data_IF_880273230702
#
_entry.id   IF_880273230702
#
_cell.length_a   1.000
_cell.length_b   1.000
_cell.length_c   1.000
_cell.angle_alpha   90.00
_cell.angle_beta   90.00
_cell.angle_gamma   90.00
#
_symmetry.space_group_name_H-M   'P 1'
#
loop_
_entity.id
_entity.type
_entity.pdbx_description
1 polymer ?
#
# COMPACT_ATOMS: atom_id res chain seq x y z
N UNK A 1 -47.41 -19.53 -9.75
CA UNK A 1 -46.34 -18.38 -10.07
C UNK A 1 -45.86 -17.55 -9.34
N UNK A 2 -46.72 -16.73 -8.56
CA UNK A 2 -46.29 -15.60 -7.68
C UNK A 2 -45.13 -15.85 -6.20
N UNK A 3 -45.39 -17.41 -5.99
CA UNK A 3 -44.70 -17.47 -4.72
C UNK A 3 -42.81 -17.96 -5.02
N UNK A 4 -42.88 -18.59 -6.38
CA UNK A 4 -41.71 -18.78 -7.05
C UNK A 4 -41.42 -17.32 -7.57
N UNK A 5 -41.77 -16.80 -8.00
CA UNK A 5 -41.17 -15.10 -8.26
C UNK A 5 -40.36 -14.56 -7.38
N UNK A 6 -41.32 -14.22 -5.40
CA UNK A 6 -41.09 -14.07 -4.80
C UNK A 6 -39.88 -15.01 -4.26
N UNK A 7 -39.26 -15.89 -3.89
CA UNK A 7 -38.69 -16.94 -3.96
C UNK A 7 -37.32 -16.72 -4.71
N UNK A 8 -37.39 -16.27 -6.07
CA UNK A 8 -36.28 -15.72 -6.98
C UNK A 8 -35.50 -14.57 -6.60
N UNK A 9 -36.46 -13.50 -6.25
CA UNK A 9 -36.51 -12.55 -5.80
C UNK A 9 -35.87 -11.89 -4.18
N UNK A 10 -36.38 -13.31 -3.50
CA UNK A 10 -35.19 -13.31 -2.18
C UNK A 10 -34.01 -13.78 -2.30
N UNK A 11 -33.94 -14.98 -3.38
CA UNK A 11 -32.54 -15.51 -3.71
C UNK A 11 -31.68 -14.18 -4.00
N UNK A 12 -32.29 -13.62 -5.22
CA UNK A 12 -31.53 -12.57 -5.67
C UNK A 12 -31.30 -11.54 -4.72
N UNK A 13 -31.94 -10.98 -4.09
CA UNK A 13 -31.25 -10.17 -2.88
C UNK A 13 -30.08 -10.54 -1.90
N UNK A 14 -30.70 -11.98 -1.93
CA UNK A 14 -29.47 -12.77 -0.62
C UNK A 14 -28.35 -12.26 -1.36
N UNK A 15 -28.70 -12.96 -2.24
CA UNK A 15 -26.98 -12.80 -3.29
C UNK A 15 -26.32 -11.32 -3.90
N UNK A 16 -27.58 -10.20 -3.82
CA UNK A 16 -26.38 -8.85 -4.01
C UNK A 16 -26.29 -8.50 -2.48
N UNK A 17 -26.62 -9.27 -1.54
CA UNK A 17 -26.24 -8.91 0.36
C UNK A 17 -24.89 -10.07 0.74
N UNK A 18 -24.54 -10.84 -0.57
CA UNK A 18 -23.25 -11.81 -0.35
C UNK A 18 -22.06 -10.76 -0.86
N UNK A 19 -22.04 -9.18 -0.60
CA UNK A 19 -20.79 -8.61 -0.66
C UNK A 19 -19.49 -8.83 -0.04
N UNK A 20 -18.89 -9.32 -0.38
CA UNK A 20 -17.67 -9.53 0.53
C UNK A 20 -17.22 -8.35 1.01
N UNK A 21 -16.90 -8.34 2.16
CA UNK A 21 -16.44 -7.24 3.28
C UNK A 21 -14.85 -7.30 2.61
N UNK A 22 -14.71 -6.01 1.95
CA UNK A 22 -13.02 -5.50 1.48
C UNK A 22 -12.49 -5.45 2.70
N UNK A 23 -11.16 -5.99 2.47
CA UNK A 23 -10.19 -5.94 2.95
C UNK A 23 -9.15 -4.51 3.05
N UNK A 24 -8.87 -3.79 4.05
CA UNK A 24 -7.75 -2.37 3.81
C UNK A 24 -7.04 -2.68 4.69
N UNK A 25 -5.51 -3.30 4.21
CA UNK A 25 -4.72 -3.61 5.19
C UNK A 25 -3.37 -2.71 5.31
N UNK A 26 -3.27 -1.98 6.24
CA UNK A 26 -2.33 -0.63 6.36
C UNK A 26 -1.26 -0.72 6.87
N UNK A 27 0.23 -0.52 6.22
CA UNK A 27 1.22 -1.00 6.75
C UNK A 27 1.73 0.62 7.70
N UNK A 28 2.13 0.72 9.05
CA UNK A 28 2.79 1.30 9.98
C UNK A 28 4.90 0.99 10.25
N UNK A 29 5.11 1.98 9.23
CA UNK A 29 6.89 1.50 9.29
C UNK A 29 7.21 2.46 10.47
N UNK A 30 7.87 1.64 11.25
CA UNK A 30 8.73 2.22 12.81
C UNK A 30 9.70 2.77 12.79
N UNK A 31 10.28 3.14 11.71
CA UNK A 31 10.95 3.97 11.16
C UNK A 31 10.94 5.72 11.46
N UNK A 32 9.59 5.92 10.81
CA UNK A 32 9.01 6.80 10.42
C UNK A 32 8.70 7.77 11.59
N UNK A 33 8.77 7.29 13.30
CA UNK A 33 9.08 8.26 14.44
C UNK A 33 10.56 9.12 14.26
N UNK A 34 11.42 8.79 13.74
CA UNK A 34 12.76 9.35 13.43
C UNK A 34 12.55 10.77 12.52
N UNK A 35 11.73 10.28 11.49
CA UNK A 35 11.53 11.54 10.58
C UNK A 35 11.32 13.43 11.14
N UNK A 36 12.19 14.26 10.55
CA UNK A 36 12.27 15.89 11.01
C UNK A 36 10.73 15.96 11.28
N UNK A 37 10.44 17.22 12.71
CA UNK A 37 9.75 17.89 12.55
C UNK A 37 7.93 17.01 11.98
N UNK A 38 7.03 18.17 11.46
CA UNK A 38 5.56 17.72 10.92
C UNK A 38 5.43 16.25 10.43
N UNK A 39 7.07 15.54 9.63
CA UNK A 39 7.07 14.44 9.28
C UNK A 39 7.08 13.23 9.90
N UNK A 40 7.16 13.63 11.53
CA UNK A 40 7.45 12.26 12.88
C UNK A 40 6.19 12.17 12.31
N UNK A 41 6.21 10.81 12.72
CA UNK A 41 4.96 9.45 12.37
C UNK A 41 4.99 8.24 13.51
N UNK A 42 3.91 7.87 14.33
CA UNK A 42 3.93 7.20 15.68
C UNK A 42 2.60 6.29 15.50
N UNK A 43 2.55 5.47 16.43
CA UNK A 43 0.99 4.84 16.24
C UNK A 43 0.12 5.96 17.13
N UNK A 44 -0.22 6.58 17.51
CA UNK A 44 -0.85 7.76 18.08
C UNK A 44 -1.22 8.47 17.18
N UNK A 45 -0.67 8.70 15.67
CA UNK A 45 -1.27 9.43 14.37
C UNK A 45 -2.17 8.58 13.94
N UNK A 46 -2.37 7.52 14.24
CA UNK A 46 -3.03 6.29 13.42
C UNK A 46 -4.80 6.19 14.12
N UNK A 47 -5.98 6.37 13.51
CA UNK A 47 -7.15 6.00 12.92
C UNK A 47 -7.02 4.86 13.17
N UNK A 48 -7.65 4.06 14.64
CA UNK A 48 -7.89 2.83 14.55
C UNK A 48 -8.99 2.43 13.73
N UNK A 49 -10.16 3.27 13.36
CA UNK A 49 -11.33 2.96 12.42
C UNK A 49 -10.98 3.04 11.14
N UNK A 50 -9.65 3.32 10.61
CA UNK A 50 -9.26 3.77 9.34
C UNK A 50 -9.13 2.69 8.46
N UNK A 51 -8.68 1.47 9.17
CA UNK A 51 -7.83 0.15 8.31
C UNK A 51 -8.78 -1.03 8.93
N UNK A 52 -8.83 -1.95 8.22
CA UNK A 52 -9.56 -3.43 8.65
C UNK A 52 -8.62 -4.21 9.30
N UNK A 53 -7.21 -3.90 9.20
CA UNK A 53 -5.92 -4.72 9.74
C UNK A 53 -5.07 -3.37 9.71
N UNK A 54 -3.93 -3.57 10.30
CA UNK A 54 -2.83 -2.75 10.70
C UNK A 54 -1.41 -3.77 10.91
N UNK A 55 -0.06 -3.51 10.50
CA UNK A 55 0.67 -4.35 10.15
C UNK A 55 1.66 -3.62 10.54
N UNK A 56 2.70 -4.07 11.17
CA UNK A 56 3.93 -3.02 11.93
C UNK A 56 5.04 -3.09 10.89
N UNK A 57 5.68 -2.78 10.48
CA UNK A 57 6.96 -3.16 9.36
C UNK A 57 7.76 -2.03 10.33
N UNK A 58 9.25 -2.75 10.26
CA UNK A 58 9.63 -4.09 10.21
C UNK A 58 9.77 -5.05 11.63
N UNK A 59 8.94 -6.06 12.68
CA UNK A 59 9.81 -7.52 12.82
C UNK A 59 10.34 -7.92 12.33
N UNK A 60 11.47 -8.48 13.25
CA UNK A 60 12.56 -9.06 12.16
C UNK A 60 13.48 -9.97 13.60
N UNK A 61 14.41 -11.22 13.18
CA UNK A 61 14.19 -12.09 14.57
C UNK A 61 16.09 -12.90 14.82
N UNK A 62 16.32 -12.41 16.08
CA UNK A 62 18.05 -12.76 16.92
C UNK A 62 17.97 -13.69 17.94
N UNK A 63 18.81 -14.48 18.28
CA UNK A 63 18.47 -15.39 19.42
C UNK A 63 17.28 -16.11 19.83
N UNK A 64 16.64 -16.34 18.63
CA UNK A 64 15.38 -16.28 19.42
C UNK A 64 14.39 -14.78 19.67
N UNK A 65 14.53 -14.16 19.57
CA UNK A 65 14.20 -12.65 19.77
C UNK A 65 14.12 -12.24 18.32
N UNK A 66 15.08 -10.58 17.96
CA UNK A 66 15.09 -9.92 16.98
C UNK A 66 16.15 -9.63 16.23
N UNK A 67 16.48 -9.53 14.77
CA UNK A 67 17.68 -8.96 13.83
C UNK A 67 17.28 -9.86 12.41
N UNK A 68 17.65 -9.65 11.20
CA UNK A 68 17.82 -10.18 10.38
C UNK A 68 18.46 -11.06 9.19
N UNK A 69 18.46 -11.00 7.81
CA UNK A 69 19.70 -11.06 6.92
C UNK A 69 20.24 -12.21 6.04
N UNK A 70 20.05 -13.29 5.59
CA UNK A 70 21.14 -14.32 5.38
C UNK A 70 20.63 -14.88 4.18
N UNK A 71 21.02 -15.56 3.22
CA UNK A 71 21.82 -16.63 1.54
C UNK A 71 20.59 -17.72 1.59
N UNK A 72 19.29 -17.84 2.33
CA UNK A 72 18.50 -18.86 1.72
C UNK A 72 17.40 -18.65 1.09
N UNK A 73 16.76 -17.16 0.83
CA UNK A 73 15.72 -16.34 1.24
C UNK A 73 15.25 -17.23 -0.75
N UNK A 74 15.81 -17.61 -1.48
CA UNK A 74 15.12 -17.94 -2.43
C UNK A 74 14.51 -19.64 -2.27
N UNK A 75 15.07 -20.17 -1.41
CA UNK A 75 15.18 -21.74 -1.43
C UNK A 75 13.74 -21.66 -0.40
N UNK A 76 13.50 -20.54 0.64
CA UNK A 76 12.69 -20.23 1.99
C UNK A 76 11.30 -20.15 0.90
N UNK A 77 11.37 -19.47 -0.70
CA UNK A 77 10.51 -18.30 -0.94
C UNK A 77 9.38 -19.73 -2.29
N UNK A 78 10.25 -20.73 -2.25
CA UNK A 78 9.14 -21.73 -2.90
C UNK A 78 8.57 -22.34 -1.94
N UNK A 79 9.28 -22.67 -0.57
CA UNK A 79 8.02 -23.61 0.84
C UNK A 79 7.44 -22.43 0.37
N UNK A 80 7.69 -21.36 1.56
CA UNK A 80 6.39 -19.93 1.60
C UNK A 80 5.30 -20.11 0.43
N UNK A 81 5.44 -20.07 -0.63
CA UNK A 81 4.45 -20.26 -2.03
C UNK A 81 4.19 -21.43 -1.73
N UNK A 82 4.17 -22.51 -1.29
CA UNK A 82 3.70 -23.80 -1.17
C UNK A 82 2.63 -23.78 -0.03
N UNK A 83 2.49 -22.89 0.98
CA UNK A 83 1.73 -22.27 1.82
C UNK A 83 -0.12 -21.75 1.33
N UNK A 84 0.71 -21.33 -0.05
CA UNK A 84 -0.79 -20.42 -0.48
C UNK A 84 -1.90 -21.19 -0.73
N UNK A 85 -1.81 -22.82 -0.76
CA UNK A 85 -2.77 -24.15 -1.00
C UNK A 85 -3.61 -24.06 0.38
N UNK A 86 -2.98 -24.09 1.96
CA UNK A 86 -3.69 -24.68 2.85
C UNK A 86 -4.15 -23.96 3.92
N UNK A 87 -3.15 -22.75 4.34
CA UNK A 87 -3.77 -21.84 5.59
C UNK A 87 -3.67 -20.32 5.37
N UNK A 88 -3.18 -19.65 4.58
CA UNK A 88 -3.37 -18.07 4.51
C UNK A 88 -4.44 -17.43 4.19
N UNK A 89 -4.72 -16.44 5.03
CA UNK A 89 -6.36 -15.47 5.03
C UNK A 89 -6.05 -14.40 3.60
N UNK A 90 -5.05 -14.37 3.36
CA UNK A 90 -5.14 -13.00 2.35
C UNK A 90 -3.60 -13.05 1.73
N UNK A 91 -3.42 -12.73 0.88
CA UNK A 91 -2.06 -12.03 -0.07
C UNK A 91 -1.79 -10.19 -0.03
N UNK A 92 -1.29 -9.78 0.49
CA UNK A 92 -0.55 -8.37 0.20
C UNK A 92 0.46 -8.34 -1.21
N UNK A 93 0.08 -7.85 -2.32
CA UNK A 93 0.54 -7.70 -3.57
C UNK A 93 1.17 -6.33 -3.40
N UNK A 94 2.57 -6.22 -3.37
CA UNK A 94 3.19 -4.98 -3.81
C UNK A 94 3.06 -4.63 -5.10
N UNK A 95 1.99 -3.97 -5.76
CA UNK A 95 1.79 -3.26 -6.86
C UNK A 95 2.48 -2.39 -7.08
N UNK A 96 3.63 -1.88 -6.48
CA UNK A 96 4.49 -0.92 -6.54
C UNK A 96 6.07 -1.08 -6.95
N UNK A 97 6.90 0.31 -7.01
CA UNK A 97 8.48 -0.38 -7.08
C UNK A 97 8.48 -0.93 -8.79
N UNK A 98 7.46 -0.28 -9.06
CA UNK A 98 7.65 -1.10 -11.20
C UNK A 98 9.04 -0.36 -11.73
N UNK A 99 8.99 0.76 -11.49
CA UNK A 99 10.14 1.52 -12.30
C UNK A 99 10.61 2.72 -10.89
N UNK A 100 11.47 2.82 -10.95
CA UNK A 100 12.14 3.75 -10.02
C UNK A 100 13.68 3.84 -10.49
N UNK A 101 14.64 4.88 -9.91
CA UNK A 101 15.84 5.23 -10.02
C UNK A 101 17.14 4.25 -10.50
N UNK A 102 16.81 3.08 -10.69
CA UNK A 102 17.34 1.91 -10.99
C UNK A 102 16.92 1.37 -12.62
N UNK A 103 16.39 2.26 -13.55
CA UNK A 103 15.97 2.14 -14.36
C UNK A 103 16.79 3.09 -15.42
N UNK A 104 17.29 3.18 -16.51
CA UNK A 104 17.89 4.03 -17.49
C UNK A 104 16.56 5.47 -18.11
N UNK A 105 15.62 5.14 -17.47
CA UNK A 105 14.43 5.91 -17.94
C UNK A 105 13.63 6.51 -16.88
N UNK A 106 12.48 7.78 -16.86
CA UNK A 106 11.53 7.57 -16.02
C UNK A 106 10.35 6.89 -16.73
N UNK A 107 9.79 6.36 -15.08
CA UNK A 107 8.93 5.14 -15.14
C UNK A 107 7.91 5.48 -14.26
N UNK A 108 6.52 5.08 -14.03
CA UNK A 108 5.36 5.53 -13.19
C UNK A 108 6.03 4.22 -11.88
N UNK A 109 5.62 4.97 -10.64
CA UNK A 109 5.77 4.02 -9.77
C UNK A 109 4.98 2.77 -9.34
N UNK A 110 4.10 3.08 -9.71
CA UNK A 110 2.73 2.43 -9.27
C UNK A 110 1.77 2.10 -10.25
N UNK A 111 1.83 2.30 -11.94
CA UNK A 111 1.06 1.87 -12.84
C UNK A 111 -0.34 1.22 -12.71
N UNK A 112 -1.49 1.60 -12.99
CA UNK A 112 -2.45 0.26 -13.22
C UNK A 112 -2.43 -0.71 -14.70
N UNK A 113 -1.62 0.34 -15.61
CA UNK A 113 -1.69 -0.79 -16.50
C UNK A 113 -0.10 -0.22 -17.49
N UNK A 114 0.07 -1.36 -18.26
CA UNK A 114 1.24 -1.27 -18.78
C UNK A 114 1.61 -0.17 -19.84
N UNK A 115 2.66 0.27 -19.84
CA UNK A 115 2.46 1.21 -21.37
C UNK A 115 2.10 0.54 -22.65
N UNK A 116 1.88 1.38 -23.88
CA UNK A 116 1.15 0.50 -24.76
C UNK A 116 2.12 -0.39 -25.71
N UNK A 117 3.05 0.33 -25.78
CA UNK A 117 4.49 -0.36 -26.35
C UNK A 117 5.07 -1.11 -24.82
N UNK A 118 4.57 -1.37 -24.32
CA UNK A 118 5.86 -2.67 -23.85
C UNK A 118 5.99 -3.83 -23.81
N UNK A 119 7.35 -4.25 -23.75
CA UNK A 119 7.72 -5.61 -24.25
C UNK A 119 7.99 -6.35 -23.49
N UNK A 120 8.24 -7.57 -23.75
CA UNK A 120 8.49 -8.87 -22.39
C UNK A 120 7.98 -8.63 -21.40
N UNK A 121 8.80 -8.92 -20.33
CA UNK A 121 8.03 -8.73 -18.91
C UNK A 121 7.51 -7.22 -18.09
N UNK A 122 7.82 -6.52 -18.98
CA UNK A 122 7.46 -5.05 -18.44
C UNK A 122 6.02 -4.75 -19.00
N UNK A 123 5.07 -6.15 -19.58
CA UNK A 123 3.82 -6.32 -19.98
C UNK A 123 2.87 -6.32 -18.42
N UNK A 124 3.48 -7.03 -17.93
CA UNK A 124 3.19 -7.31 -16.45
C UNK A 124 3.69 -6.34 -15.55
N UNK A 125 4.57 -5.35 -15.33
CA UNK A 125 4.98 -4.55 -14.79
C UNK A 125 4.21 -3.17 -14.51
N UNK A 126 2.86 -3.71 -13.90
CA UNK A 126 1.51 -2.89 -13.45
C UNK A 126 0.65 -3.24 -12.80
N UNK A 127 -0.37 -2.82 -11.90
CA UNK A 127 -0.91 -3.46 -10.85
C UNK A 127 -1.86 -5.01 -11.44
N UNK A 128 -2.72 -4.14 -12.67
CA UNK A 128 -3.59 -5.05 -13.54
C UNK A 128 -2.86 -6.36 -13.83
N UNK A 129 -1.38 -6.31 -14.85
CA UNK A 129 -1.02 -7.70 -15.08
C UNK A 129 -0.16 -8.13 -13.69
N UNK A 130 0.19 -8.26 -12.73
CA UNK A 130 0.65 -8.17 -11.51
C UNK A 130 -0.66 -9.33 -10.75
N UNK A 131 -1.53 -8.60 -10.63
CA UNK A 131 -2.81 -9.49 -9.99
C UNK A 131 -3.18 -10.32 -11.41
N UNK A 132 -3.26 -9.98 -12.17
CA UNK A 132 -3.68 -11.21 -13.22
C UNK A 132 -3.20 -12.44 -13.31
N UNK A 133 -1.83 -12.52 -13.24
CA UNK A 133 -0.63 -13.45 -13.33
C UNK A 133 -0.64 -14.29 -12.01
N UNK A 134 -0.96 -13.08 -10.58
CA UNK A 134 -1.19 -14.17 -9.59
C UNK A 134 -2.51 -15.19 -9.68
N UNK A 135 -3.48 -14.74 -10.24
CA UNK A 135 -4.98 -15.47 -10.50
C UNK A 135 -4.38 -16.51 -11.34
N UNK A 136 -3.86 -16.52 -12.44
CA UNK A 136 -3.32 -17.42 -13.40
C UNK A 136 -2.79 -18.85 -12.84
N UNK A 137 -1.07 -17.90 -11.94
CA UNK A 137 -0.60 -18.91 -10.28
C UNK A 137 -1.68 -19.47 -9.79
N UNK A 138 -3.05 -20.00 -10.00
CA UNK A 138 -3.84 -20.31 -8.54
C UNK A 138 -4.24 -19.65 -7.68
N UNK A 139 -3.57 -18.23 -7.14
CA UNK A 139 -4.22 -17.64 -6.12
C UNK A 139 -5.69 -17.69 -6.21
N UNK A 140 -6.22 -17.77 -5.61
CA UNK A 140 -8.19 -17.37 -4.72
C UNK A 140 -8.04 -15.73 -5.08
N UNK A 141 -8.85 -15.29 -5.72
CA UNK A 141 -9.27 -13.81 -5.87
C UNK A 141 -9.66 -12.99 -5.00
N UNK A 142 -10.44 -13.31 -4.56
CA UNK A 142 -10.96 -13.08 -3.01
C UNK A 142 -9.71 -13.40 -1.91
N UNK A 143 -8.68 -13.56 -2.08
CA UNK A 143 -7.49 -13.51 -1.18
C UNK A 143 -6.43 -12.61 -1.16
N UNK A 144 -6.66 -11.89 -2.88
CA UNK A 144 -5.50 -11.03 -2.91
C UNK A 144 -6.12 -9.77 -2.59
N UNK A 145 -4.95 -9.14 -2.20
CA UNK A 145 -5.16 -7.54 -1.17
C UNK A 145 -3.75 -6.86 -2.92
N UNK A 146 -4.14 -5.38 -3.49
CA UNK A 146 -3.34 -4.93 -4.68
C UNK A 146 -3.03 -4.05 -3.48
N UNK A 147 -2.24 -3.78 -3.80
CA UNK A 147 -0.65 -2.62 -2.74
C UNK A 147 -0.89 -1.17 -3.84
N UNK A 148 -1.18 -0.22 -2.84
CA UNK A 148 -0.99 1.17 -3.39
C UNK A 148 -0.16 1.77 -2.30
N UNK A 149 0.84 2.43 -3.40
CA UNK A 149 1.39 3.15 -2.93
C UNK A 149 1.45 4.84 -2.19
N UNK A 150 1.55 5.38 -1.30
CA UNK A 150 1.45 7.04 -0.33
C UNK A 150 2.81 7.39 -0.84
N UNK A 151 3.56 7.04 -2.12
CA UNK A 151 4.54 8.03 -2.55
C UNK A 151 5.13 7.41 -3.90
N UNK A 152 6.07 8.30 -4.56
CA UNK A 152 6.66 8.35 -5.66
C UNK A 152 8.05 8.01 -6.02
N UNK A 153 8.16 7.70 -6.96
CA UNK A 153 9.90 7.60 -7.42
C UNK A 153 9.96 8.87 -8.07
N UNK A 154 11.35 9.22 -7.95
CA UNK A 154 11.81 10.57 -8.66
C UNK A 154 13.00 10.18 -9.03
N UNK A 155 13.19 10.51 -9.99
CA UNK A 155 14.07 11.00 -11.30
C UNK A 155 14.78 12.16 -11.74
N UNK A 156 16.19 11.73 -12.51
CA UNK A 156 17.31 13.46 -12.88
C UNK A 156 16.85 12.71 -14.32
N UNK A 157 16.33 13.73 -15.00
CA UNK A 157 16.09 13.44 -16.16
C UNK A 157 17.68 13.94 -17.17
N UNK A 158 17.93 13.62 -18.23
CA UNK A 158 18.92 13.61 -19.03
C UNK A 158 18.94 13.97 -20.26
N UNK A 159 17.92 14.61 -20.53
CA UNK A 159 17.21 15.46 -21.64
C UNK A 159 16.38 15.96 -21.28
N UNK A 160 15.43 16.95 -22.55
CA UNK A 160 14.49 17.43 -22.10
C UNK A 160 13.03 17.21 -22.04
N UNK A 161 12.92 16.12 -23.09
CA UNK A 161 11.83 14.86 -23.05
C UNK A 161 11.20 14.73 -21.16
N UNK A 162 10.28 14.70 -21.09
CA UNK A 162 9.19 14.97 -19.87
C UNK A 162 7.91 13.83 -19.79
N UNK A 163 8.30 12.81 -20.48
CA UNK A 163 7.15 12.15 -21.14
C UNK A 163 7.39 10.85 -20.15
N UNK A 164 6.37 9.62 -19.83
CA UNK A 164 7.15 8.34 -19.35
C UNK A 164 7.76 7.61 -20.09
N UNK A 165 8.47 6.84 -19.90
CA UNK A 165 10.35 6.38 -20.76
C UNK A 165 11.06 7.44 -21.02
N UNK A 166 10.97 9.02 -20.79
CA UNK A 166 11.92 9.81 -20.99
C UNK A 166 13.38 9.29 -20.35
N UNK A 167 14.36 9.70 -21.31
CA UNK A 167 15.92 9.08 -20.56
C UNK A 167 16.62 9.95 -19.26
N UNK A 168 16.66 9.15 -17.98
CA UNK A 168 17.38 9.35 -17.18
C UNK A 168 18.02 8.54 -16.62
N UNK A 169 19.07 9.57 -15.76
CA UNK A 169 20.69 9.25 -15.45
C UNK A 169 20.58 9.07 -14.08
N UNK A 170 19.79 8.75 -13.01
CA UNK A 170 19.39 8.59 -11.45
C UNK A 170 18.30 8.82 -10.83
N UNK A 171 18.32 8.88 -9.88
CA UNK A 171 17.51 9.66 -8.35
C UNK A 171 17.80 11.02 -9.06
N UNK A 172 16.10 11.22 -8.66
CA UNK A 172 16.00 12.59 -8.37
C UNK A 172 16.41 13.23 -6.76
N UNK A 173 16.55 14.15 -6.43
CA UNK A 173 16.90 14.90 -4.94
C UNK A 173 16.19 14.07 -4.05
N UNK A 174 17.04 14.10 -2.80
CA UNK A 174 16.05 13.45 -1.62
C UNK A 174 15.65 14.42 -1.00
N UNK A 175 14.10 14.19 -0.53
CA UNK A 175 12.77 15.11 0.13
C UNK A 175 14.06 15.24 1.42
N UNK A 176 13.12 16.65 1.81
CA UNK A 176 13.40 16.96 3.26
C UNK A 176 13.52 16.47 4.36
N UNK A 177 11.60 15.39 3.78
CA UNK A 177 11.60 14.61 5.44
C UNK A 177 11.85 13.22 5.49
N UNK A 178 11.70 12.44 4.11
CA UNK A 178 12.12 11.15 3.76
C UNK A 178 13.92 10.91 3.61
N UNK A 179 14.25 12.17 3.17
CA UNK A 179 15.82 12.32 3.24
C UNK A 179 16.43 10.99 2.49
N UNK A 180 15.78 10.47 1.33
CA UNK A 180 16.18 9.32 0.07
C UNK A 180 15.98 9.89 -0.65
N UNK A 181 17.20 10.00 -1.52
CA UNK A 181 17.15 10.18 -3.04
C UNK A 181 16.50 9.10 -3.93
N UNK A 182 15.34 9.14 -4.74
CA UNK A 182 14.93 9.00 -5.61
C UNK A 182 13.65 8.66 -5.25
N UNK A 183 13.45 8.71 -3.77
CA UNK A 183 11.73 8.56 -3.11
C UNK A 183 11.19 9.92 -2.25
N UNK A 184 9.93 10.04 -3.03
CA UNK A 184 9.35 11.19 -2.47
C UNK A 184 8.24 10.69 -1.53
N UNK A 185 7.55 10.93 -0.35
CA UNK A 185 6.45 10.74 0.42
C UNK A 185 5.54 11.35 -0.83
N UNK A 186 3.60 11.19 -0.55
CA UNK A 186 2.84 11.89 -0.94
C UNK A 186 3.25 13.58 -0.66
N UNK A 187 2.95 13.42 0.68
CA UNK A 187 3.39 15.20 1.15
C UNK A 187 4.15 15.55 0.95
N UNK A 188 5.37 15.12 0.40
CA UNK A 188 6.45 15.61 -0.13
C UNK A 188 6.22 16.30 -1.88
N UNK A 189 5.67 15.11 -2.46
CA UNK A 189 5.20 15.29 -3.73
C UNK A 189 4.18 17.09 -3.92
N UNK A 190 3.36 16.53 -2.73
CA UNK A 190 2.28 18.20 -2.56
C UNK A 190 2.68 19.13 -2.40
N UNK A 191 4.39 19.09 -1.69
CA UNK A 191 5.53 20.56 -2.02
C UNK A 191 5.92 20.89 -3.28
N UNK A 192 6.78 19.81 -3.78
CA UNK A 192 6.78 19.46 -5.57
C UNK A 192 6.24 20.15 -6.18
N UNK A 193 4.40 19.72 -6.16
CA UNK A 193 3.95 20.54 -7.11
C UNK A 193 3.42 22.23 -7.11
N UNK A 194 3.81 22.29 -6.00
CA UNK A 194 3.83 23.77 -6.21
C UNK A 194 4.34 24.50 -6.76
N UNK A 195 5.40 23.83 -7.73
CA UNK A 195 6.90 24.52 -8.67
C UNK A 195 6.81 23.76 -9.81
N UNK A 196 6.01 22.75 -9.88
CA UNK A 196 6.26 21.33 -10.90
C UNK A 196 4.78 21.26 -11.82
N UNK A 197 5.07 20.71 -13.09
CA UNK A 197 4.36 20.70 -13.92
C UNK A 197 3.80 19.01 -13.99
N UNK A 198 2.14 19.01 -13.04
CA UNK A 198 1.95 17.49 -13.21
C UNK A 198 1.30 17.59 -14.98
N UNK A 199 1.31 16.27 -14.80
CA UNK A 199 0.23 15.57 -16.05
C UNK A 199 0.07 14.39 -15.85
N UNK A 200 -1.14 13.79 -16.30
CA UNK A 200 -1.70 12.38 -16.42
C UNK A 200 -1.11 11.35 -17.38
N UNK A 201 -0.61 10.39 -16.88
CA UNK A 201 -0.72 9.34 -18.21
C UNK A 201 -2.00 8.72 -18.11
N UNK A 202 -3.17 8.74 -19.08
CA UNK A 202 -3.87 8.08 -19.60
C UNK A 202 -3.73 6.90 -19.80
N UNK A 203 -2.60 6.24 -20.40
CA UNK A 203 -2.11 5.02 -20.71
C UNK A 203 -1.99 4.36 -19.58
N UNK A 204 -1.57 4.36 -18.88
CA UNK A 204 -1.06 3.95 -17.57
C UNK A 204 -2.20 4.55 -15.96
N UNK A 205 -3.20 5.32 -15.97
CA UNK A 205 -3.92 5.57 -15.19
C UNK A 205 -3.15 6.22 -13.95
N UNK A 206 -2.06 7.14 -13.96
CA UNK A 206 -1.28 7.64 -12.73
C UNK A 206 -0.95 9.30 -13.29
N UNK A 207 -0.86 9.82 -12.59
CA UNK A 207 -0.15 10.89 -12.36
C UNK A 207 1.84 10.58 -12.70
N UNK A 208 2.17 12.03 -13.18
CA UNK A 208 3.64 12.27 -12.88
C UNK A 208 3.48 13.66 -13.03
N UNK A 209 4.71 14.31 -12.62
CA UNK A 209 4.90 15.50 -12.27
C UNK A 209 6.47 16.08 -12.80
N UNK A 210 7.01 17.17 -13.14
CA UNK A 210 8.21 17.52 -12.97
C UNK A 210 8.45 19.08 -12.95
N UNK A 211 10.02 19.27 -13.04
CA UNK A 211 10.62 20.62 -12.86
C UNK A 211 11.74 20.48 -13.60
N UNK A 212 11.93 21.51 -14.06
CA UNK A 212 13.70 20.66 -14.87
C UNK A 212 13.74 20.22 -15.39
N UNK A 213 14.67 19.27 -14.50
CA UNK A 213 15.26 17.92 -14.99
C UNK A 213 14.93 16.51 -14.00
N UNK A 214 13.99 17.39 -12.94
CA UNK A 214 13.30 16.80 -11.96
C UNK A 214 11.93 16.07 -12.21
N UNK A 215 12.11 14.76 -12.00
CA UNK A 215 10.63 13.77 -12.40
C UNK A 215 10.18 13.21 -10.86
N UNK A 216 8.68 12.73 -10.90
CA UNK A 216 8.42 12.09 -10.34
C UNK A 216 7.02 11.08 -10.71
N UNK A 217 6.80 9.74 -10.26
CA UNK A 217 5.96 9.08 -11.11
C UNK A 217 5.24 8.17 -9.56
N UNK A 218 3.82 8.62 -9.54
CA UNK A 218 3.38 8.94 -8.12
C UNK A 218 1.72 8.52 -8.32
N UNK A 219 1.21 8.44 -6.81
CA UNK A 219 -0.08 8.11 -6.62
C UNK A 219 -1.14 9.26 -6.52
N UNK A 220 -1.96 10.16 -6.69
CA UNK A 220 -3.06 10.45 -6.13
C UNK A 220 -4.53 10.10 -6.01
N UNK A 221 -5.21 11.19 -5.44
CA UNK A 221 -6.67 11.01 -4.63
C UNK A 221 -7.49 9.89 -6.06
N UNK A 222 -6.92 10.59 -7.50
CA UNK A 222 -7.82 10.62 -8.90
C UNK A 222 -7.63 8.40 -9.23
N UNK A 223 -6.08 8.73 -8.88
CA UNK A 223 -5.57 7.43 -9.34
C UNK A 223 -5.87 5.93 -8.53
N UNK A 224 -5.76 6.38 -7.33
CA UNK A 224 -6.66 5.84 -5.83
C UNK A 224 -7.85 5.55 -6.38
N UNK A 225 -8.58 6.25 -7.00
CA UNK A 225 -10.08 6.37 -7.69
C UNK A 225 -10.20 5.13 -8.45
N UNK A 226 -9.45 5.37 -9.38
CA UNK A 226 -9.24 4.38 -10.40
C UNK A 226 -8.79 3.29 -10.43
N UNK A 227 -7.80 2.79 -9.76
CA UNK A 227 -7.41 1.71 -9.04
C UNK A 227 -8.81 0.60 -8.36
N UNK A 228 -9.21 1.60 -7.20
CA UNK A 228 -9.93 1.19 -6.81
C UNK A 228 -11.56 0.53 -7.78
N UNK A 229 -12.01 1.20 -8.53
CA UNK A 229 -13.13 0.75 -9.68
C UNK A 229 -12.72 -0.15 -10.46
N UNK A 230 -11.06 -0.01 -10.71
CA UNK A 230 -10.83 -1.71 -11.13
C UNK A 230 -10.74 -2.81 -10.29
N UNK A 231 -10.40 -2.57 -9.26
CA UNK A 231 -10.30 -4.01 -8.18
C UNK A 231 -11.57 -4.29 -8.07
N UNK A 232 -12.37 -3.38 -7.99
CA UNK A 232 -14.04 -3.89 -7.52
C UNK A 232 -14.49 -5.02 -8.84
N UNK A 233 -14.00 -4.31 -10.07
CA UNK A 233 -14.29 -4.89 -11.88
C UNK A 233 -13.50 -6.62 -11.36
N UNK A 234 -12.05 -6.33 -10.85
CA UNK A 234 -11.48 -7.38 -10.85
C UNK A 234 -11.76 -8.73 -9.79
N UNK A 235 -12.91 -8.13 -8.50
CA UNK A 235 -13.24 -9.20 -7.80
C UNK A 235 -12.15 -10.00 -6.69
N UNK A 236 -11.38 -8.41 -6.51
CA UNK A 236 -10.32 -9.11 -5.59
C UNK A 236 -10.78 -8.59 -3.89
N UNK A 237 -9.81 -9.53 -3.24
CA UNK A 237 -10.54 -9.24 -1.83
C UNK A 237 -10.66 -8.18 -1.32
N UNK A 238 -9.24 -7.48 -1.34
CA UNK A 238 -9.16 -6.36 -0.95
C UNK A 238 -8.20 -4.67 -1.23
N UNK A 239 -7.81 -3.84 -1.05
CA UNK A 239 -6.39 -3.21 -0.86
C UNK A 239 -5.80 -3.18 -0.10
N UNK A 240 -4.60 -2.81 -0.23
CA UNK A 240 -3.75 -2.86 1.12
C UNK A 240 -2.26 -1.38 0.49
N UNK A 241 -2.10 -0.44 1.57
CA UNK A 241 -1.39 0.76 1.37
C UNK A 241 -0.03 0.41 2.25
N UNK A 242 1.04 1.42 1.32
CA UNK A 242 2.40 0.96 1.77
C UNK A 242 2.32 2.84 1.51
N UNK A 243 2.84 3.41 2.57
CA UNK A 243 2.81 3.24 3.95
C UNK A 243 1.54 4.40 4.72
N UNK A 244 0.97 4.11 5.64
CA UNK A 244 0.36 5.23 6.34
C UNK A 244 1.42 6.54 6.66
N UNK A 245 2.29 6.45 6.88
CA UNK A 245 3.69 7.39 7.51
C UNK A 245 3.95 8.38 6.02
N UNK A 246 3.19 7.36 4.86
CA UNK A 246 3.99 8.29 3.47
C UNK A 246 2.97 9.43 3.20
N UNK A 247 1.70 8.81 3.59
CA UNK A 247 0.27 10.00 3.37
C UNK A 247 0.36 10.89 3.98
N UNK A 248 0.00 12.45 3.65
CA UNK A 248 -0.19 13.12 4.51
C UNK A 248 -1.31 13.43 5.39
N UNK A 249 -0.51 12.66 6.54
CA UNK A 249 -1.50 11.63 7.52
C UNK A 249 -2.12 13.31 8.71
N UNK A 250 -0.89 14.16 8.45
CA UNK A 250 -1.44 15.37 9.08
C UNK A 250 -2.64 17.06 8.52
N UNK A 251 -2.58 16.83 7.51
CA UNK A 251 -3.39 17.29 6.67
C UNK A 251 -2.98 18.28 5.98
N UNK A 252 -1.57 18.53 6.74
CA UNK A 252 -0.97 20.28 6.83
C UNK A 252 -0.07 20.02 5.08
N UNK A 253 0.24 19.50 4.27
CA UNK A 253 1.17 19.95 3.41
C UNK A 253 0.07 19.57 1.88
N UNK A 254 -0.79 19.14 1.68
CA UNK A 254 -1.12 19.00 0.61
C UNK A 254 -2.72 19.58 0.59
N UNK A 255 -3.21 20.41 1.78
CA UNK A 255 -4.38 20.76 1.97
C UNK A 255 -5.67 20.34 1.26
N UNK A 256 -5.81 18.38 2.20
CA UNK A 256 -6.88 17.74 1.43
C UNK A 256 -7.44 17.27 2.42
N UNK A 257 -6.78 17.12 3.89
CA UNK A 257 -7.47 17.22 4.65
C UNK A 257 -6.46 15.91 5.29
N UNK A 258 -6.56 15.59 6.55
CA UNK A 258 -5.95 14.51 7.18
C UNK A 258 -6.48 13.50 6.39
N UNK A 259 -4.88 12.38 5.69
CA UNK A 259 -4.87 11.03 5.21
C UNK A 259 -5.83 10.98 3.67
N UNK A 260 -5.50 12.18 2.65
CA UNK A 260 -6.18 12.01 1.85
C UNK A 260 -6.02 10.58 0.59
N UNK A 261 -4.82 9.92 0.94
CA UNK A 261 -5.26 8.58 0.03
C UNK A 261 -5.66 7.41 0.78
N UNK A 262 -5.61 7.53 2.20
CA UNK A 262 -5.87 6.20 3.26
C UNK A 262 -7.26 6.12 2.89
N UNK A 263 -7.99 7.69 3.23
CA UNK A 263 -9.07 7.96 3.54
C UNK A 263 -9.94 7.38 2.05
N UNK A 264 -9.55 7.68 1.49
CA UNK A 264 -10.12 7.43 -0.48
C UNK A 264 -10.46 6.18 -0.50
N UNK A 265 -9.34 5.17 0.12
CA UNK A 265 -9.26 3.75 0.23
C UNK A 265 -10.78 3.65 0.75
N UNK A 266 -10.81 4.15 2.27
CA UNK A 266 -11.49 3.73 3.13
C UNK A 266 -12.97 3.53 2.93
N UNK A 267 -13.11 4.98 2.18
CA UNK A 267 -14.39 5.62 1.72
C UNK A 267 -15.34 4.73 0.61
N UNK A 268 -13.93 4.34 -0.72
CA UNK A 268 -14.59 4.08 -1.53
C UNK A 268 -14.79 2.21 -1.07
N UNK A 269 -14.32 1.86 -0.62
CA UNK A 269 -14.17 0.27 -0.44
C UNK A 269 -15.54 0.19 0.72
N UNK A 270 -15.57 1.26 1.14
CA UNK A 270 -17.22 1.02 1.66
C UNK A 270 -17.00 0.65 3.76
N UNK A 271 -15.49 0.54 4.10
CA UNK A 271 -15.26 0.50 5.22
C UNK A 271 -15.73 0.77 6.09
N UNK A 272 -16.02 -0.46 7.41
CA UNK A 272 -16.90 -0.04 8.85
C UNK A 272 -17.32 1.53 9.53
N UNK A 273 -18.39 1.99 8.33
CA UNK A 273 -19.06 3.25 8.73
C UNK A 273 -19.79 3.17 9.88
N UNK A 274 -19.82 2.36 11.07
CA UNK A 274 -20.33 2.45 12.44
C UNK A 274 -19.10 2.11 13.60
N UNK A 275 -18.07 2.12 13.42
CA UNK A 275 -16.54 2.02 14.22
C UNK A 275 -16.67 2.92 14.83
N UNK A 276 -16.32 3.27 16.27
CA UNK A 276 -16.22 3.90 16.95
C UNK A 276 -14.86 3.18 18.00
N UNK A 277 -13.99 4.58 17.65
CA UNK A 277 -12.57 3.95 18.69
C UNK A 277 -12.88 4.42 20.06
N UNK A 278 -12.41 2.97 21.11
CA UNK A 278 -12.38 2.99 22.23
C UNK A 278 -11.67 4.92 22.70
N UNK A 279 -11.66 5.34 24.03
CA UNK A 279 -10.98 6.49 24.40
C UNK A 279 -9.54 5.76 24.59
N UNK A 280 -8.52 6.68 24.36
CA UNK A 280 -6.99 6.25 25.31
C UNK A 280 -7.21 5.90 26.46
N UNK A 281 -6.78 4.82 26.81
CA UNK A 281 -6.65 4.91 28.18
C UNK A 281 -5.70 6.30 28.72
N UNK A 282 -6.47 6.46 29.89
CA UNK A 282 -6.08 7.52 30.72
C UNK A 282 -4.88 7.07 31.45
N UNK A 283 -3.81 7.13 30.75
CA UNK A 283 -2.11 6.80 31.65
C UNK A 283 -2.34 6.64 33.25
N UNK A 284 -1.93 5.24 33.98
CA UNK A 284 -1.57 5.48 35.09
C UNK A 284 -0.28 4.64 34.48
N UNK A 285 0.75 5.42 35.06
CA UNK A 285 2.17 5.48 34.85
C UNK A 285 2.79 4.22 34.22
N UNK A 286 3.64 4.20 32.86
CA UNK A 286 3.87 3.02 32.22
C UNK A 286 4.56 2.11 33.42
N UNK A 287 3.55 1.20 33.36
CA UNK A 287 4.46 -0.62 34.12
C UNK A 287 5.14 -1.23 32.95
N UNK A 288 6.19 -1.62 33.34
CA UNK A 288 7.25 -2.56 32.47
C UNK A 288 6.91 -4.01 32.61
N UNK A 289 5.95 -4.07 32.28
CA UNK A 289 5.45 -5.65 32.39
C UNK A 289 6.25 -6.67 31.64
N UNK A 290 7.38 -7.02 32.50
CA UNK A 290 8.32 -8.34 31.57
C UNK A 290 7.49 -8.96 30.98
N UNK A 291 7.21 -9.32 29.72
CA UNK A 291 6.25 -9.85 28.54
C UNK A 291 7.54 -11.93 28.50
N UNK A 292 7.52 -12.45 29.85
CA UNK A 292 8.21 -13.99 29.81
C UNK A 292 7.33 -14.82 28.73
N UNK A 293 7.68 -15.28 27.67
CA UNK A 293 7.12 -16.14 27.01
C UNK A 293 7.62 -17.37 27.24
N UNK A 294 6.87 -18.40 27.66
CA UNK A 294 7.19 -19.60 28.48
C UNK A 294 6.46 -20.60 26.97
N UNK A 295 7.93 -21.62 26.33
CA UNK A 295 6.83 -22.33 25.62
C UNK A 295 7.55 -24.01 26.40
N UNK A 296 6.15 -24.17 26.53
CA UNK A 296 5.60 -25.58 26.74
C UNK A 296 5.05 -26.35 25.93
N UNK A 297 5.48 -27.62 25.25
CA UNK A 297 5.05 -28.04 24.45
C UNK A 297 3.93 -27.83 23.26
N UNK A 298 2.97 -27.38 23.19
CA UNK A 298 1.79 -27.05 22.81
C UNK A 298 1.19 -25.86 22.74
N UNK A 299 0.88 -25.06 23.31
CA UNK A 299 0.40 -23.82 23.53
C UNK A 299 1.02 -22.35 24.00
N UNK A 300 0.70 -21.51 23.01
CA UNK A 300 1.43 -19.90 23.47
C UNK A 300 0.18 -19.68 24.23
N UNK A 301 0.66 -19.19 25.54
CA UNK A 301 0.65 -18.72 26.75
C UNK A 301 0.97 -17.09 27.07
N UNK A 302 0.22 -16.27 26.79
CA UNK A 302 0.64 -14.68 26.78
C UNK A 302 0.22 -14.73 28.66
N UNK A 303 1.29 -14.88 29.60
CA UNK A 303 1.26 -14.57 31.15
C UNK A 303 1.53 -13.14 31.17
N UNK A 304 0.96 -12.28 31.50
CA UNK A 304 0.82 -10.66 32.12
C UNK A 304 1.36 -11.43 34.07
N UNK A 305 2.07 -10.77 34.54
CA UNK A 305 2.19 -10.41 35.84
C UNK A 305 2.34 -8.91 36.19
N UNK A 306 1.51 -9.16 36.65
CA UNK A 306 0.89 -7.61 37.41
C UNK A 306 2.05 -7.04 38.03
#
# INVERSE_FOLDING_TARGET
MAKLLLGIAVVLLACLELGSAYRLVCYFANWAQYRPGAAKYTPDDIDPCMCTHLIFAFAVMKNNEVSTYGWNDVTLYKSFNALKTRTLDFFNLMTYDFYGPWNSFAGENSPLYALPNAQGNNKYFNMAGTVEVWKQEGAPAEKLNAGFAGYGHSFRLSTSNTAPGAPANGAGPAGHYTQQSGFLAYFEICLFLKEATEKWDASQMVPYAYKGNEWVGYDNPQSFEDKIKWLKKSQIGGAMMWTLSLDDFSGTFCHQGRYPLVSKLHNLLGINKGCVAPPLPTTPGIRTSTINVLMDGHTWKIVTLD
#
